data_IF_526224732202
#
_entry.id   IF_526224732202
#
_cell.length_a   1.000
_cell.length_b   1.000
_cell.length_c   1.000
_cell.angle_alpha   90.00
_cell.angle_beta   90.00
_cell.angle_gamma   90.00
#
_symmetry.space_group_name_H-M   'P 1'
#
loop_
_entity.id
_entity.type
_entity.pdbx_description
1 polymer ?
#
# COMPACT_ATOMS: atom_id res chain seq x y z
N UNK A 1 -2.82 -14.43 12.14
CA UNK A 1 -1.15 -14.01 11.96
C UNK A 1 -0.78 -13.54 10.61
N UNK A 2 -0.13 -12.45 10.58
CA UNK A 2 0.23 -11.53 9.70
C UNK A 2 1.88 -12.30 9.12
N UNK A 3 1.82 -12.41 7.86
CA UNK A 3 3.19 -12.71 6.83
C UNK A 3 4.05 -11.45 6.62
N UNK A 4 5.40 -11.02 6.54
CA UNK A 4 5.93 -10.31 6.15
C UNK A 4 5.97 -10.36 4.46
N UNK A 5 5.89 -9.14 3.74
CA UNK A 5 5.60 -8.92 2.02
C UNK A 5 7.02 -8.71 2.19
N UNK A 6 7.64 -7.46 2.52
CA UNK A 6 8.35 -6.70 1.90
C UNK A 6 8.94 -5.11 2.70
N UNK A 7 9.97 -4.51 2.34
CA UNK A 7 10.14 -3.27 2.65
C UNK A 7 10.46 -2.38 2.12
N UNK A 8 10.29 -1.42 1.33
CA UNK A 8 10.08 -0.20 0.18
C UNK A 8 9.84 0.81 0.47
N UNK A 9 11.04 1.28 -0.56
CA UNK A 9 11.05 3.26 -0.48
C UNK A 9 10.94 3.75 -1.37
N UNK A 10 10.41 5.09 -1.38
CA UNK A 10 10.44 6.37 -2.30
C UNK A 10 10.22 7.13 -1.80
N UNK A 11 10.46 8.54 -2.90
CA UNK A 11 10.43 10.06 -2.60
C UNK A 11 9.14 9.99 -2.36
N UNK A 12 9.02 10.73 -1.35
CA UNK A 12 7.46 11.72 -0.99
C UNK A 12 6.81 12.08 -2.10
N UNK A 13 5.88 12.21 -2.73
CA UNK A 13 5.02 13.04 -3.16
C UNK A 13 4.84 14.25 -2.85
N UNK A 14 4.72 14.50 -1.57
CA UNK A 14 3.77 15.54 -1.04
C UNK A 14 5.26 16.73 -0.60
N UNK A 15 6.40 15.97 -0.70
CA UNK A 15 7.65 17.30 -0.29
C UNK A 15 8.59 16.26 -1.09
N UNK A 16 9.13 17.82 -2.41
CA UNK A 16 10.12 17.61 -3.07
C UNK A 16 11.84 17.54 -2.44
N UNK A 17 11.60 17.55 -0.97
CA UNK A 17 12.87 18.13 0.11
C UNK A 17 13.90 16.85 -0.14
N UNK A 18 13.91 15.95 -1.22
CA UNK A 18 14.41 14.91 -0.98
C UNK A 18 14.08 13.71 0.28
N UNK A 19 12.73 13.92 0.79
CA UNK A 19 11.87 13.44 2.29
C UNK A 19 11.70 11.70 1.01
N UNK A 20 12.36 10.28 2.01
CA UNK A 20 11.82 9.24 1.33
C UNK A 20 10.76 8.63 2.40
N UNK A 21 10.10 8.32 2.28
CA UNK A 21 9.08 7.07 2.70
C UNK A 21 9.11 5.98 2.28
N UNK A 22 9.53 4.94 3.77
CA UNK A 22 9.77 4.04 4.01
C UNK A 22 8.46 3.22 4.39
N UNK A 23 7.82 2.08 3.56
CA UNK A 23 6.95 1.20 4.22
C UNK A 23 7.41 -0.31 4.38
N UNK A 24 7.14 -0.29 5.64
CA UNK A 24 7.22 -1.89 6.32
C UNK A 24 5.72 -2.82 5.90
N UNK A 25 5.83 -3.97 4.89
CA UNK A 25 4.66 -4.30 4.76
C UNK A 25 4.60 -5.63 5.01
N UNK A 26 2.93 -5.98 5.31
CA UNK A 26 2.57 -7.39 5.64
C UNK A 26 1.05 -7.57 5.32
N UNK A 27 1.04 -9.16 4.80
CA UNK A 27 -0.26 -9.49 4.51
C UNK A 27 -1.05 -10.16 5.39
N UNK A 28 -2.49 -10.42 5.59
CA UNK A 28 -2.68 -11.46 6.78
C UNK A 28 -4.32 -11.33 6.34
N UNK A 29 -4.97 -12.30 6.54
CA UNK A 29 -6.46 -12.82 5.95
C UNK A 29 -7.44 -11.72 7.42
N UNK A 30 -8.43 -11.14 6.75
CA UNK A 30 -9.01 -10.44 7.78
C UNK A 30 -10.54 -11.20 7.49
N UNK A 31 -11.54 -10.85 9.04
CA UNK A 31 -12.93 -11.95 8.87
C UNK A 31 -13.34 -10.50 9.09
N UNK A 32 -15.08 -10.28 9.22
CA UNK A 32 -15.75 -8.93 9.58
C UNK A 32 -15.97 -7.82 8.28
N UNK A 33 -16.55 -6.93 8.39
CA UNK A 33 -16.29 -5.81 7.91
C UNK A 33 -15.23 -4.54 8.23
N UNK A 34 -15.15 -4.27 7.25
CA UNK A 34 -14.17 -2.74 7.64
C UNK A 34 -15.11 -1.94 7.72
N UNK A 35 -14.38 -0.54 8.99
CA UNK A 35 -15.21 -0.02 9.51
C UNK A 35 -13.87 1.20 9.52
N UNK A 36 -14.16 2.62 8.86
CA UNK A 36 -13.52 3.52 8.86
C UNK A 36 -13.72 3.93 10.60
N UNK A 37 -12.69 4.89 10.51
CA UNK A 37 -12.31 5.21 12.39
C UNK A 37 -10.91 6.04 12.42
N UNK A 38 -10.98 7.16 13.19
CA UNK A 38 -9.74 8.24 13.25
C UNK A 38 -9.58 9.06 12.05
N UNK A 39 -8.87 9.59 11.89
CA UNK A 39 -8.18 9.97 10.46
C UNK A 39 -8.45 9.79 9.33
N UNK A 40 -9.04 8.00 9.18
CA UNK A 40 -9.55 7.24 7.85
C UNK A 40 -10.67 7.64 7.90
N UNK A 41 -10.84 8.71 6.26
CA UNK A 41 -12.21 9.38 5.85
C UNK A 41 -12.43 8.01 4.94
N UNK A 42 -11.93 7.31 4.42
CA UNK A 42 -12.96 6.39 3.57
C UNK A 42 -11.68 4.86 3.21
N UNK A 43 -12.78 3.83 3.15
CA UNK A 43 -11.94 3.04 2.89
C UNK A 43 -12.70 1.98 1.64
N UNK A 44 -11.21 1.67 0.56
CA UNK A 44 -12.19 1.21 -0.66
C UNK A 44 -11.07 0.02 -0.89
N UNK A 45 -11.02 -0.83 -2.01
CA UNK A 45 -10.48 -1.64 -2.43
C UNK A 45 -9.76 -1.11 -3.66
N UNK A 46 -8.35 -1.30 -4.36
CA UNK A 46 -7.88 -0.79 -5.15
C UNK A 46 -6.97 -2.43 -5.88
N UNK A 47 -6.70 -2.09 -7.02
CA UNK A 47 -5.90 -3.11 -8.34
C UNK A 47 -4.75 -2.65 -8.29
N UNK A 48 -3.75 -3.43 -8.80
CA UNK A 48 -2.75 -3.16 -9.68
C UNK A 48 -2.78 -1.77 -10.91
N UNK A 49 -3.86 -1.92 -11.31
CA UNK A 49 -4.23 -0.50 -12.05
C UNK A 49 -4.08 0.73 -11.52
N UNK A 50 -4.51 0.53 -10.11
CA UNK A 50 -5.05 1.98 -9.80
C UNK A 50 -3.77 2.69 -9.31
N UNK A 51 -2.38 2.47 -9.66
CA UNK A 51 -1.35 3.25 -9.70
C UNK A 51 -1.60 4.94 -9.64
N UNK A 52 -2.27 5.10 -10.43
CA UNK A 52 -2.42 6.94 -10.36
C UNK A 52 -2.98 7.55 -9.14
N UNK A 53 -4.05 6.51 -8.43
CA UNK A 53 -4.49 6.79 -7.10
C UNK A 53 -3.84 6.50 -5.85
N UNK A 54 -2.56 6.24 -6.11
CA UNK A 54 -1.35 5.84 -4.68
C UNK A 54 -0.57 6.23 -5.19
N UNK A 55 0.53 6.51 -3.90
CA UNK A 55 1.74 7.01 -3.51
C UNK A 55 3.00 6.19 -4.60
N UNK A 56 3.86 7.03 -4.09
CA UNK A 56 5.25 6.53 -5.53
C UNK A 56 5.74 5.28 -5.14
N UNK A 57 5.38 5.37 -3.74
CA UNK A 57 5.56 3.96 -2.54
C UNK A 57 4.90 2.88 -3.06
N UNK A 58 3.73 3.37 -3.00
CA UNK A 58 2.49 2.30 -2.82
C UNK A 58 2.46 1.57 -4.15
N UNK A 59 2.89 2.27 -5.41
CA UNK A 59 3.40 1.69 -6.37
C UNK A 59 4.37 0.34 -6.95
N UNK A 60 5.04 1.00 -6.00
CA UNK A 60 6.40 -0.36 -5.16
C UNK A 60 5.30 -1.41 -5.11
N UNK A 61 4.98 -1.37 -4.63
CA UNK A 61 3.61 -2.42 -3.06
C UNK A 61 3.18 -3.06 -4.34
N UNK A 62 2.13 -2.60 -4.97
CA UNK A 62 0.90 -2.78 -5.87
C UNK A 62 1.80 -3.56 -7.15
N UNK A 63 3.10 -3.13 -7.50
CA UNK A 63 3.82 -3.80 -8.63
C UNK A 63 4.23 -5.30 -8.02
N UNK A 64 4.54 -4.98 -6.73
CA UNK A 64 5.62 -6.20 -6.01
C UNK A 64 4.22 -7.40 -6.38
N UNK A 65 3.14 -7.20 -5.48
CA UNK A 65 1.60 -8.22 -5.31
C UNK A 65 1.26 -8.49 -6.21
N UNK A 66 1.41 -7.68 -7.30
CA UNK A 66 0.97 -8.41 -8.76
C UNK A 66 2.25 -9.72 -9.28
N UNK A 67 3.09 -9.21 -9.23
CA UNK A 67 4.51 -9.98 -9.56
C UNK A 67 4.34 -11.16 -8.93
N UNK A 68 3.83 -11.28 -7.49
CA UNK A 68 3.35 -12.35 -6.85
C UNK A 68 2.47 -13.09 -6.64
N UNK A 69 1.57 -12.73 -7.74
CA UNK A 69 0.30 -12.84 -8.05
C UNK A 69 -0.96 -13.42 -6.90
N UNK A 70 -0.92 -12.33 -6.05
CA UNK A 70 -1.39 -11.89 -4.48
C UNK A 70 -2.75 -10.87 -5.23
N UNK A 71 -2.55 -9.90 -5.65
CA UNK A 71 -3.16 -9.21 -7.02
C UNK A 71 -3.45 -9.33 -8.36
N UNK A 72 -4.64 -8.90 -9.00
CA UNK A 72 -4.69 -8.65 -10.33
C UNK A 72 -3.28 -7.99 -11.24
#
# INVERSE_FOLDING_TARGET
>A
TAAYVGTFEALSDARTDGLVVRLTCYTASHSGPFAVSREIDEITWITSADGDRVSAVDRLVLAHLRDADLID
#
